data_IF_886903524629
#
_entry.id   IF_886903524629
#
_cell.length_a   1.000
_cell.length_b   1.000
_cell.length_c   1.000
_cell.angle_alpha   90.00
_cell.angle_beta   90.00
_cell.angle_gamma   90.00
#
_symmetry.space_group_name_H-M   'P 1'
#
loop_
_entity.id
_entity.type
_entity.pdbx_description
1 polymer ?
#
# COMPACT_ATOMS: atom_id res chain seq x y z
N UNK A 1 -21.47 -2.13 7.15
CA UNK A 1 -21.33 -2.67 5.84
C UNK A 1 -21.18 -1.48 4.93
N UNK A 2 -22.04 -0.51 4.80
CA UNK A 2 -21.99 1.13 4.38
C UNK A 2 -20.81 1.27 3.83
N UNK A 3 -20.62 2.28 4.96
CA UNK A 3 -18.98 2.60 5.06
C UNK A 3 -17.47 1.78 4.01
N UNK A 4 -18.00 0.51 3.94
CA UNK A 4 -17.29 -0.31 3.49
C UNK A 4 -17.36 -0.28 1.91
N UNK A 5 -18.55 0.03 1.46
CA UNK A 5 -19.05 -0.25 -0.18
C UNK A 5 -18.78 1.02 -0.48
N UNK A 6 -19.18 2.59 0.35
CA UNK A 6 -18.79 3.69 -0.09
C UNK A 6 -17.05 3.99 -0.33
N UNK A 7 -16.30 3.77 0.43
CA UNK A 7 -15.07 3.60 0.33
C UNK A 7 -14.62 2.78 -0.78
N UNK A 8 -14.88 1.64 -0.92
CA UNK A 8 -15.02 0.59 -2.23
C UNK A 8 -15.15 1.71 -3.48
N UNK A 9 -16.05 2.39 -3.60
CA UNK A 9 -16.22 2.73 -4.66
C UNK A 9 -15.88 3.84 -4.86
N UNK A 10 -15.25 5.08 -4.02
CA UNK A 10 -14.41 6.08 -3.74
C UNK A 10 -13.02 5.66 -4.69
N UNK A 11 -12.40 4.44 -4.49
CA UNK A 11 -11.40 4.35 -4.58
C UNK A 11 -11.43 3.38 -5.94
N UNK A 12 -12.01 2.88 -6.47
CA UNK A 12 -12.57 2.15 -7.78
C UNK A 12 -12.43 3.29 -8.67
N UNK A 13 -12.30 4.42 -8.86
CA UNK A 13 -13.02 5.69 -9.30
C UNK A 13 -11.07 6.00 -9.91
N UNK A 14 -9.98 5.84 -8.60
CA UNK A 14 -8.76 6.15 -9.40
C UNK A 14 -7.96 5.75 -9.77
N UNK A 15 -7.71 6.37 -10.90
CA UNK A 15 -6.58 5.53 -12.17
C UNK A 15 -5.38 5.41 -11.15
N UNK A 16 -4.38 4.70 -11.91
CA UNK A 16 -3.22 4.23 -11.74
C UNK A 16 -2.58 5.32 -12.13
N UNK A 17 -1.44 6.00 -11.08
CA UNK A 17 -0.85 7.10 -12.19
C UNK A 17 0.35 6.45 -13.11
N UNK A 18 0.73 7.28 -14.34
CA UNK A 18 1.46 6.77 -15.01
C UNK A 18 2.79 6.18 -14.36
N UNK A 19 3.47 5.28 -15.00
CA UNK A 19 4.96 5.11 -14.50
C UNK A 19 5.99 6.26 -14.34
N UNK A 20 6.34 6.41 -13.66
CA UNK A 20 7.50 7.95 -13.76
C UNK A 20 9.10 7.26 -13.56
N UNK A 21 9.68 7.98 -14.20
CA UNK A 21 11.36 7.34 -14.29
C UNK A 21 12.05 8.32 -12.75
N UNK A 22 11.63 9.17 -12.04
CA UNK A 22 12.48 10.00 -10.64
C UNK A 22 12.48 8.29 -9.88
N UNK A 23 13.36 8.16 -9.34
CA UNK A 23 13.92 7.46 -8.30
C UNK A 23 13.68 7.31 -7.23
N UNK A 24 12.58 6.97 -6.32
CA UNK A 24 12.19 7.37 -4.76
C UNK A 24 13.15 6.42 -3.87
N UNK A 25 14.09 6.87 -3.32
CA UNK A 25 14.60 6.78 -2.37
C UNK A 25 13.86 5.85 -1.04
N UNK A 26 14.06 5.36 -0.28
CA UNK A 26 13.33 4.70 0.63
C UNK A 26 14.28 3.49 1.37
N UNK A 27 13.76 3.62 2.57
CA UNK A 27 14.84 2.47 3.88
C UNK A 27 13.20 1.18 3.86
N UNK A 28 12.32 1.69 4.06
CA UNK A 28 11.24 0.80 4.44
C UNK A 28 9.89 0.60 3.55
N UNK A 29 9.30 0.15 3.53
CA UNK A 29 7.73 0.34 2.71
C UNK A 29 6.66 1.18 3.35
N UNK A 30 6.73 1.28 4.57
CA UNK A 30 6.06 2.41 5.10
C UNK A 30 6.21 3.87 4.75
N UNK A 31 8.13 4.18 4.51
CA UNK A 31 8.05 5.29 4.06
C UNK A 31 8.32 5.05 2.32
N UNK A 32 8.06 3.92 1.51
CA UNK A 32 8.15 4.24 0.28
C UNK A 32 6.12 4.70 0.05
N UNK A 33 5.76 3.99 0.82
CA UNK A 33 4.12 4.56 0.86
C UNK A 33 3.80 5.78 0.99
N UNK A 34 4.45 6.56 2.16
CA UNK A 34 4.43 7.67 2.22
C UNK A 34 4.87 8.53 1.27
N UNK A 35 5.72 8.34 0.26
CA UNK A 35 6.49 9.03 -0.34
C UNK A 35 6.19 8.71 -1.99
N UNK A 36 5.22 7.82 -2.15
CA UNK A 36 4.50 7.78 -2.91
C UNK A 36 3.19 8.63 -3.37
N UNK A 37 2.21 8.66 -1.47
CA UNK A 37 0.92 9.23 -1.61
C UNK A 37 2.18 10.85 -1.67
N UNK A 38 2.69 11.43 -1.33
CA UNK A 38 3.00 12.54 -1.69
C UNK A 38 3.33 12.62 -2.74
N UNK A 39 3.54 12.29 -3.78
CA UNK A 39 4.30 12.71 -5.08
C UNK A 39 3.07 12.24 -5.83
N UNK A 40 2.24 11.31 -5.86
CA UNK A 40 0.98 11.32 -6.71
C UNK A 40 -0.07 12.01 -5.93
N UNK A 41 0.23 12.15 -5.40
CA UNK A 41 -1.44 13.11 -4.45
C UNK A 41 -2.55 11.97 -4.49
N UNK A 42 -2.56 10.77 -4.21
CA UNK A 42 -3.26 9.70 -4.51
C UNK A 42 -3.33 8.53 -2.94
N UNK A 43 -4.62 8.56 -2.75
CA UNK A 43 -4.64 7.58 -1.32
C UNK A 43 -4.17 5.97 -1.89
N UNK A 44 -3.35 5.00 -1.38
CA UNK A 44 -3.53 3.88 -1.70
C UNK A 44 -4.64 2.97 -0.93
N UNK A 45 -5.13 1.68 -1.10
CA UNK A 45 -6.12 1.10 -0.60
C UNK A 45 -5.57 0.65 1.00
N UNK A 46 -6.39 0.37 1.59
CA UNK A 46 -6.08 -0.13 3.22
C UNK A 46 -5.65 -1.62 3.02
N UNK A 47 -6.23 -2.34 2.14
CA UNK A 47 -5.34 -3.25 2.05
C UNK A 47 -3.72 -3.72 1.47
N UNK A 48 -3.73 -2.30 1.26
CA UNK A 48 -2.25 -1.92 0.25
C UNK A 48 -1.61 -1.92 1.88
N UNK A 49 -1.80 -1.05 1.98
CA UNK A 49 -1.18 -0.25 3.77
C UNK A 49 -0.82 -1.53 4.25
N UNK A 50 -1.62 -2.42 4.87
CA UNK A 50 -1.55 -3.95 5.53
C UNK A 50 -0.46 -4.50 4.86
N UNK A 51 -0.35 -5.01 3.40
CA UNK A 51 0.76 -6.12 3.08
C UNK A 51 1.81 -5.10 3.05
N UNK A 52 2.48 -3.65 3.01
CA UNK A 52 3.46 -3.06 3.56
C UNK A 52 4.06 -3.37 4.26
N UNK A 53 2.62 -2.94 5.77
CA UNK A 53 3.40 -3.20 7.25
C UNK A 53 3.98 -4.43 7.35
N UNK A 54 3.18 -5.74 6.91
CA UNK A 54 3.36 -7.11 6.93
C UNK A 54 5.26 -7.33 6.22
N UNK A 55 4.96 -6.70 5.05
CA UNK A 55 6.41 -6.69 4.70
C UNK A 55 7.66 -6.70 5.21
N UNK A 56 7.21 -4.73 5.62
CA UNK A 56 8.37 -4.27 6.78
C UNK A 56 8.58 -4.93 7.84
N UNK A 57 7.41 -5.79 8.90
CA UNK A 57 7.88 -6.50 9.75
C UNK A 57 8.25 -8.17 9.70
N UNK A 58 8.25 -8.41 8.13
CA UNK A 58 8.97 -9.68 7.52
C UNK A 58 10.48 -9.71 7.75
N UNK A 59 10.91 -8.69 7.57
CA UNK A 59 12.36 -8.41 7.98
C UNK A 59 13.00 -8.62 9.23
N UNK A 60 12.14 -8.58 10.29
CA UNK A 60 12.59 -7.94 11.68
C UNK A 60 13.35 -9.46 11.59
N UNK A 61 14.65 -9.36 12.28
CA UNK A 61 15.64 -10.45 12.45
C UNK A 61 16.16 -11.38 11.48
N UNK A 62 16.14 -11.01 10.04
CA UNK A 62 17.12 -11.37 8.89
C UNK A 62 18.35 -10.81 8.96
N UNK A 63 19.13 -11.79 7.67
CA UNK A 63 20.15 -10.77 7.89
C UNK A 63 20.12 -8.93 6.99
N UNK A 64 19.50 -9.10 6.20
CA UNK A 64 19.34 -7.21 5.34
C UNK A 64 17.98 -6.43 6.72
N UNK A 65 17.80 -7.24 7.84
CA UNK A 65 17.11 -6.16 8.51
C UNK A 65 17.66 -4.81 8.50
N UNK A 66 18.86 -4.47 8.75
CA UNK A 66 19.87 -3.39 9.03
C UNK A 66 20.09 -2.93 7.43
N UNK A 67 19.78 -3.45 6.56
CA UNK A 67 19.88 -2.70 4.92
C UNK A 67 18.83 -1.79 4.86
N UNK A 68 18.94 -0.59 4.11
CA UNK A 68 18.03 0.24 3.23
C UNK A 68 17.29 -0.45 2.48
N UNK A 69 15.93 -0.57 2.16
CA UNK A 69 15.26 -1.45 1.23
C UNK A 69 15.83 -1.44 -0.44
N UNK A 70 15.97 0.43 -0.25
CA UNK A 70 16.17 0.95 -2.07
C UNK A 70 17.31 0.05 -2.39
N UNK A 71 18.11 -0.60 -1.46
CA UNK A 71 19.81 -1.46 -1.59
C UNK A 71 19.18 -2.84 -2.25
N UNK A 72 18.39 -3.29 -2.04
CA UNK A 72 18.05 -4.83 -1.87
C UNK A 72 16.96 -4.92 -3.26
N UNK A 73 15.76 -3.80 -3.27
CA UNK A 73 14.66 -3.86 -4.30
C UNK A 73 14.91 -2.23 -5.24
N UNK A 74 15.19 -1.94 -6.34
CA UNK A 74 15.47 -1.25 -7.02
C UNK A 74 14.03 -0.49 -6.96
N UNK A 75 13.90 0.58 -6.97
CA UNK A 75 12.91 1.80 -6.70
C UNK A 75 12.09 1.81 -7.41
N UNK A 76 11.85 1.88 -8.76
CA UNK A 76 11.50 1.48 -10.10
C UNK A 76 10.93 0.21 -9.58
N UNK A 77 11.23 -0.80 -9.45
CA UNK A 77 10.82 -2.06 -9.57
C UNK A 77 9.75 -2.17 -8.41
N UNK A 78 10.04 -1.41 -7.10
CA UNK A 78 9.24 -1.70 -5.68
C UNK A 78 7.89 -0.52 -6.07
N UNK A 79 8.10 0.49 -6.61
CA UNK A 79 7.20 1.08 -7.07
C UNK A 79 6.16 0.28 -8.25
N UNK A 80 6.70 -0.24 -8.92
CA UNK A 80 5.67 -0.75 -10.09
C UNK A 80 4.87 -1.95 -9.57
N UNK A 81 5.54 -2.68 -8.21
CA UNK A 81 5.32 -4.02 -7.81
C UNK A 81 4.12 -3.06 -6.65
N UNK A 82 3.99 -2.16 -5.81
CA UNK A 82 2.95 -1.63 -5.35
C UNK A 82 1.49 -1.15 -6.08
N UNK A 83 1.92 -0.82 -6.91
CA UNK A 83 0.75 -0.34 -8.18
C UNK A 83 0.47 -0.97 -8.78
N UNK A 84 0.90 -2.39 -8.95
CA UNK A 84 0.29 -3.89 -9.45
C UNK A 84 -0.40 -4.41 -8.22
N UNK A 85 -0.37 -4.51 -7.31
CA UNK A 85 -0.46 -4.54 -5.98
C UNK A 85 -1.95 -4.05 -5.59
N UNK A 86 -1.71 -2.31 -5.69
CA UNK A 86 -3.13 -1.56 -5.41
C UNK A 86 -3.84 -1.45 -6.70
N UNK A 87 -3.53 -1.77 -7.81
CA UNK A 87 -4.68 -1.86 -8.85
C UNK A 87 -5.44 -3.24 -8.58
N UNK A 88 -4.33 -4.07 -8.40
CA UNK A 88 -5.66 -5.90 -8.21
C UNK A 88 -6.57 -5.12 -7.02
N UNK A 89 -5.93 -4.75 -5.91
CA UNK A 89 -7.15 -4.47 -5.06
C UNK A 89 -7.85 -3.48 -5.48
N UNK A 90 -7.77 -2.37 -5.98
CA UNK A 90 -9.14 -1.47 -6.72
C UNK A 90 -9.92 -2.22 -7.45
N UNK A 91 -9.39 -3.03 -8.88
CA UNK A 91 -10.67 -3.65 -9.14
C UNK A 91 -10.93 -5.17 -8.59
N UNK A 92 -10.57 -5.62 -7.60
CA UNK A 92 -10.86 -7.40 -7.37
C UNK A 92 -11.38 -6.90 -6.05
N UNK A 93 -11.28 -6.28 -4.62
CA UNK A 93 -11.36 -6.56 -3.76
C UNK A 93 -12.96 -6.02 -3.39
N UNK A 94 -13.81 -7.06 -2.84
CA UNK A 94 -15.33 -6.60 -2.67
C UNK A 94 -15.05 -5.93 -1.49
N UNK A 95 -16.35 -4.90 -1.08
CA UNK A 95 -16.73 -4.68 -0.16
C UNK A 95 -16.61 -5.64 1.45
N UNK A 96 -17.29 -6.34 0.87
CA UNK A 96 -17.09 -7.83 2.08
C UNK A 96 -16.20 -7.56 2.47
N UNK A 97 -14.52 -8.43 1.98
CA UNK A 97 -13.49 -8.35 2.21
C UNK A 97 -13.52 -7.70 2.69
N UNK A 98 -13.52 -6.43 2.43
CA UNK A 98 -13.23 -5.02 3.28
C UNK A 98 -13.66 -4.77 4.69
N UNK A 99 -14.85 -5.21 4.52
CA UNK A 99 -15.70 -5.64 5.92
C UNK A 99 -15.08 -6.11 7.24
N UNK A 100 -14.87 -7.41 6.87
CA UNK A 100 -14.02 -8.05 7.43
C UNK A 100 -12.87 -8.05 7.69
N UNK A 101 -11.84 -7.33 6.87
CA UNK A 101 -10.78 -6.85 7.55
C UNK A 101 -10.89 -5.56 8.69
N UNK A 102 -11.42 -4.87 8.33
CA UNK A 102 -11.94 -3.59 9.40
C UNK A 102 -12.00 -4.36 10.47
N UNK A 103 -13.36 -5.29 10.53
CA UNK A 103 -13.83 -6.35 12.27
C UNK A 103 -12.59 -6.84 12.73
N UNK A 104 -11.81 -7.66 11.76
CA UNK A 104 -10.53 -8.28 12.10
C UNK A 104 -9.66 -7.38 12.93
N UNK A 105 -9.34 -6.04 12.07
CA UNK A 105 -8.08 -4.99 12.88
C UNK A 105 -9.07 -4.13 13.08
N UNK A 106 -9.70 -3.34 14.16
CA UNK A 106 -10.92 -2.49 14.70
C UNK A 106 -9.39 -1.54 14.53
N UNK A 107 -9.81 -0.30 13.70
CA UNK A 107 -9.15 0.94 13.75
C UNK A 107 -9.67 2.06 14.85
N UNK A 108 -8.28 1.91 15.17
CA UNK A 108 -8.39 2.72 16.63
C UNK A 108 -8.94 3.61 16.80
N UNK A 109 -9.38 4.56 15.26
CA UNK A 109 -9.89 5.83 15.07
C UNK A 109 -10.55 6.48 13.65
N UNK A 110 -12.24 5.45 13.66
CA UNK A 110 -13.38 5.77 13.35
C UNK A 110 -14.20 5.98 14.88
N UNK A 111 -14.03 7.33 15.71
CA UNK A 111 -15.12 8.39 15.82
C UNK A 111 -15.69 9.22 15.42
#
# INVERSE_FOLDING_TARGET
MEIAKQYQEKMEKIRIPPAHEAPIPFATWKELKKSMSQKYGQPLRYATHRILEDWDKSRVGTEEDNKPMDTIIPSNKAEAIIWGIEEIHRRCHSHLRLAKLWLSHPLADVK
#
